data_IF_058451028835
#
_entry.id   IF_058451028835
#
_cell.length_a   1.000
_cell.length_b   1.000
_cell.length_c   1.000
_cell.angle_alpha   90.00
_cell.angle_beta   90.00
_cell.angle_gamma   90.00
#
_symmetry.space_group_name_H-M   'P 1'
#
loop_
_entity.id
_entity.type
_entity.pdbx_description
1 polymer ?
#
# COMPACT_ATOMS: atom_id res chain seq x y z
N UNK A 1 -26.92 -18.94 -43.45
CA UNK A 1 -26.04 -17.81 -43.55
C UNK A 1 -25.19 -18.66 -42.33
N UNK A 2 -23.76 -18.78 -43.40
CA UNK A 2 -22.73 -19.40 -42.23
C UNK A 2 -22.08 -18.45 -41.79
N UNK A 3 -22.46 -18.40 -40.73
CA UNK A 3 -21.32 -17.87 -39.77
C UNK A 3 -19.82 -18.73 -39.38
N UNK A 4 -19.08 -17.96 -40.60
CA UNK A 4 -17.23 -18.48 -40.28
C UNK A 4 -17.52 -18.51 -38.64
N UNK A 5 -16.69 -19.14 -38.45
CA UNK A 5 -16.21 -19.76 -37.40
C UNK A 5 -14.59 -19.56 -37.40
N UNK A 6 -14.88 -18.01 -36.87
CA UNK A 6 -12.89 -17.33 -36.82
C UNK A 6 -12.55 -18.11 -35.73
N UNK A 7 -11.41 -18.78 -36.30
CA UNK A 7 -10.39 -19.29 -35.41
C UNK A 7 -10.17 -18.65 -34.52
N UNK A 8 -10.19 -19.67 -32.94
CA UNK A 8 -9.77 -19.43 -31.76
C UNK A 8 -8.85 -18.73 -31.63
N UNK A 9 -7.75 -18.78 -32.54
CA UNK A 9 -6.20 -18.39 -32.61
C UNK A 9 -6.32 -17.24 -33.01
N UNK A 10 -6.94 -17.03 -34.01
CA UNK A 10 -6.71 -15.17 -34.59
C UNK A 10 -7.91 -14.39 -33.57
N UNK A 11 -8.15 -14.70 -32.47
CA UNK A 11 -8.41 -13.55 -31.27
C UNK A 11 -7.44 -13.46 -30.40
N UNK A 12 -6.50 -14.20 -30.65
CA UNK A 12 -5.01 -13.98 -29.53
C UNK A 12 -3.81 -13.00 -30.07
N UNK A 13 -4.05 -12.71 -31.44
CA UNK A 13 -2.79 -11.36 -32.14
C UNK A 13 -3.64 -10.71 -33.33
N UNK A 14 -2.84 -9.44 -33.25
CA UNK A 14 -2.98 -8.61 -34.14
C UNK A 14 -1.83 -8.32 -35.23
N UNK A 15 -1.93 -8.69 -36.42
CA UNK A 15 -0.52 -8.38 -37.66
C UNK A 15 -0.26 -7.51 -37.55
N UNK A 16 -1.43 -6.37 -37.65
CA UNK A 16 -1.33 -5.03 -38.28
C UNK A 16 -0.78 -4.15 -37.60
N UNK A 17 -0.75 -4.50 -36.24
CA UNK A 17 -0.39 -3.68 -34.94
C UNK A 17 0.86 -4.01 -34.58
N UNK A 18 1.55 -5.59 -34.75
CA UNK A 18 2.53 -5.74 -34.79
C UNK A 18 3.73 -5.45 -35.90
N UNK A 19 2.92 -5.16 -36.93
CA UNK A 19 4.04 -4.67 -38.09
C UNK A 19 4.10 -3.50 -37.99
N UNK A 20 2.86 -2.59 -37.36
CA UNK A 20 2.91 -1.13 -37.52
C UNK A 20 3.85 -0.49 -36.54
N UNK A 21 4.06 -1.61 -35.61
CA UNK A 21 5.31 -1.53 -34.63
C UNK A 21 6.91 -1.20 -34.76
N UNK A 22 6.88 -2.76 -35.30
CA UNK A 22 8.12 -2.84 -36.51
C UNK A 22 8.75 -1.79 -37.26
N UNK A 23 7.65 -1.49 -38.04
CA UNK A 23 8.18 -0.63 -39.29
C UNK A 23 7.72 0.80 -39.07
N UNK A 24 7.01 1.30 -37.82
CA UNK A 24 7.19 2.18 -37.18
C UNK A 24 8.99 2.97 -36.59
N UNK A 25 9.05 1.81 -36.33
CA UNK A 25 10.07 1.83 -35.39
C UNK A 25 11.71 1.89 -36.43
N UNK A 26 11.41 1.24 -37.53
CA UNK A 26 12.73 1.24 -38.81
C UNK A 26 12.36 2.85 -39.19
N UNK A 27 11.13 3.85 -39.12
CA UNK A 27 11.25 4.77 -40.13
C UNK A 27 11.18 5.84 -38.92
N UNK A 28 11.15 5.71 -37.68
CA UNK A 28 11.32 7.14 -36.64
C UNK A 28 12.01 5.91 -35.12
N UNK A 29 12.88 6.70 -35.24
CA UNK A 29 14.00 5.75 -33.70
C UNK A 29 13.65 6.16 -32.76
N UNK A 30 13.24 7.57 -32.16
CA UNK A 30 13.19 8.28 -31.62
C UNK A 30 11.97 7.98 -30.34
N UNK A 31 10.94 7.50 -31.65
CA UNK A 31 9.98 6.62 -30.49
C UNK A 31 10.04 5.31 -29.65
N UNK A 32 11.47 5.13 -30.35
CA UNK A 32 11.71 4.13 -29.27
C UNK A 32 11.68 4.05 -27.56
N UNK A 33 12.14 5.16 -27.28
CA UNK A 33 11.49 5.92 -25.85
C UNK A 33 10.40 5.49 -25.24
N UNK A 34 9.09 5.69 -26.34
CA UNK A 34 8.08 5.41 -25.79
C UNK A 34 7.16 4.14 -25.93
N UNK A 35 8.76 3.65 -26.48
CA UNK A 35 8.09 2.01 -26.80
C UNK A 35 8.29 1.13 -25.95
N UNK A 36 9.43 1.12 -25.35
CA UNK A 36 10.55 0.68 -24.83
C UNK A 36 9.92 0.36 -23.36
N UNK A 37 9.21 0.98 -22.90
CA UNK A 37 8.29 0.57 -21.44
C UNK A 37 6.89 0.04 -21.52
N UNK A 38 6.58 -0.32 -22.49
CA UNK A 38 5.01 -0.77 -23.26
C UNK A 38 5.31 -2.20 -23.25
N UNK A 39 6.37 -2.10 -24.79
CA UNK A 39 6.57 -3.95 -25.13
C UNK A 39 8.03 -4.05 -25.08
N UNK A 40 8.40 -5.40 -24.71
CA UNK A 40 9.26 -6.49 -25.13
C UNK A 40 9.09 -7.34 -26.26
N UNK A 41 10.53 -8.20 -26.22
CA UNK A 41 10.25 -9.00 -27.45
C UNK A 41 9.37 -10.13 -26.83
N UNK A 42 9.14 -10.58 -26.11
CA UNK A 42 8.25 -11.72 -25.75
C UNK A 42 6.76 -11.03 -25.69
N UNK A 43 6.21 -10.00 -25.92
CA UNK A 43 4.89 -9.49 -26.76
C UNK A 43 4.63 -9.62 -27.83
N UNK A 44 5.00 -10.23 -28.82
CA UNK A 44 5.47 -9.96 -30.23
C UNK A 44 4.74 -11.75 -30.22
N UNK A 45 3.31 -11.84 -30.90
CA UNK A 45 3.18 -13.32 -31.32
C UNK A 45 3.83 -14.40 -32.17
N UNK A 46 4.23 -13.15 -33.28
CA UNK A 46 5.12 -14.31 -34.03
C UNK A 46 6.51 -14.30 -34.14
N UNK A 47 7.30 -15.56 -33.75
CA UNK A 47 9.12 -15.77 -33.58
C UNK A 47 9.84 -15.27 -34.06
N UNK A 48 9.24 -14.04 -35.42
CA UNK A 48 9.66 -13.78 -37.08
C UNK A 48 10.10 -11.98 -36.40
N UNK A 49 8.68 -11.36 -35.79
CA UNK A 49 8.63 -10.54 -35.31
C UNK A 49 9.07 -10.11 -34.00
N UNK A 50 9.55 -11.25 -32.80
CA UNK A 50 10.09 -11.30 -31.76
C UNK A 50 11.88 -10.61 -31.91
N UNK A 51 12.08 -12.01 -33.17
CA UNK A 51 13.50 -11.67 -33.18
C UNK A 51 14.14 -10.56 -33.98
N UNK A 52 13.23 -9.78 -34.23
CA UNK A 52 13.01 -8.44 -35.06
C UNK A 52 13.13 -7.54 -34.15
N UNK A 53 12.64 -7.47 -32.93
CA UNK A 53 12.18 -6.80 -32.06
C UNK A 53 13.25 -6.59 -31.28
N UNK A 54 13.93 -7.64 -30.88
CA UNK A 54 15.10 -8.17 -30.28
C UNK A 54 16.46 -7.51 -30.54
N UNK A 55 16.60 -7.30 -31.95
CA UNK A 55 17.49 -7.18 -33.23
C UNK A 55 17.23 -5.32 -32.92
N UNK A 56 16.66 -4.67 -33.02
CA UNK A 56 16.18 -3.21 -33.22
C UNK A 56 16.50 -3.18 -31.40
N UNK A 57 15.85 -3.77 -30.52
CA UNK A 57 16.75 -3.75 -28.91
C UNK A 57 18.10 -3.39 -28.82
N UNK A 58 18.67 -4.46 -29.36
CA UNK A 58 20.17 -4.33 -29.59
C UNK A 58 20.96 -3.33 -29.94
N UNK A 59 20.53 -2.84 -31.37
CA UNK A 59 21.15 -1.74 -32.38
C UNK A 59 20.55 -0.33 -31.40
N UNK A 60 19.70 -0.60 -30.87
CA UNK A 60 19.53 0.99 -30.10
C UNK A 60 20.32 1.11 -29.03
N UNK A 61 20.57 0.12 -28.36
CA UNK A 61 21.08 -0.21 -26.85
C UNK A 61 22.82 0.19 -27.40
N UNK A 62 23.25 -0.10 -28.36
CA UNK A 62 24.36 -0.02 -28.75
C UNK A 62 24.99 1.53 -29.91
N UNK A 63 23.37 2.39 -29.33
CA UNK A 63 23.81 3.37 -30.45
C UNK A 63 23.41 4.01 -31.44
N UNK A 64 23.49 2.65 -33.03
CA UNK A 64 23.37 2.63 -33.75
C UNK A 64 22.00 2.91 -34.58
N UNK A 65 21.51 3.80 -35.43
CA UNK A 65 20.52 4.22 -36.11
C UNK A 65 20.00 3.02 -36.78
N UNK A 66 18.87 2.94 -36.57
CA UNK A 66 17.66 1.42 -37.30
C UNK A 66 17.18 2.03 -38.30
N UNK A 67 17.35 1.82 -39.55
CA UNK A 67 16.34 2.02 -41.13
C UNK A 67 16.79 0.21 -41.29
N UNK A 68 15.77 0.15 -42.64
CA UNK A 68 15.94 -1.26 -43.36
C UNK A 68 17.36 -1.71 -43.85
N UNK A 69 18.17 -1.31 -43.69
CA UNK A 69 19.72 -1.14 -44.09
C UNK A 69 20.72 -1.59 -43.02
N UNK A 70 20.75 -0.81 -42.01
CA UNK A 70 21.21 -1.15 -41.01
C UNK A 70 20.58 -2.37 -40.27
N UNK A 71 19.24 -2.68 -40.15
CA UNK A 71 18.85 -3.84 -39.61
C UNK A 71 18.99 -5.17 -40.42
N UNK A 72 18.61 -4.56 -41.68
CA UNK A 72 19.02 -6.13 -42.34
C UNK A 72 20.62 -6.89 -42.50
N UNK A 73 21.40 -5.69 -42.44
CA UNK A 73 22.87 -6.19 -42.43
C UNK A 73 22.80 -6.61 -41.33
N UNK A 74 22.67 -6.24 -39.69
CA UNK A 74 23.29 -7.02 -38.83
C UNK A 74 22.38 -7.89 -38.47
N UNK A 75 21.25 -8.08 -38.89
CA UNK A 75 19.95 -9.49 -39.27
C UNK A 75 21.21 -10.90 -40.17
N UNK A 76 21.54 -10.06 -41.16
CA UNK A 76 22.43 -11.01 -42.14
C UNK A 76 23.71 -11.80 -41.42
N UNK A 77 24.68 -10.50 -40.66
CA UNK A 77 25.83 -11.58 -39.98
C UNK A 77 25.53 -11.95 -39.05
N UNK A 78 24.39 -12.42 -38.62
CA UNK A 78 23.74 -13.75 -37.32
C UNK A 78 23.02 -14.54 -38.12
N UNK A 79 23.05 -14.71 -38.83
CA UNK A 79 22.50 -15.49 -40.42
C UNK A 79 20.78 -15.59 -39.51
N UNK A 80 20.52 -14.58 -39.10
CA UNK A 80 19.15 -14.17 -38.68
C UNK A 80 18.02 -14.04 -39.58
N UNK A 81 18.37 -13.23 -40.69
CA UNK A 81 17.60 -12.44 -41.82
C UNK A 81 16.72 -13.66 -42.61
N UNK A 82 17.56 -14.81 -43.03
CA UNK A 82 16.79 -15.48 -43.45
C UNK A 82 15.49 -16.51 -42.80
N UNK A 83 15.54 -16.27 -41.25
CA UNK A 83 14.71 -16.71 -40.43
C UNK A 83 13.46 -15.98 -40.56
N UNK A 84 13.52 -14.67 -40.09
CA UNK A 84 12.37 -13.64 -40.76
C UNK A 84 11.85 -13.08 -41.85
N UNK A 85 12.11 -14.04 -42.73
CA UNK A 85 11.65 -13.90 -44.17
C UNK A 85 12.31 -12.85 -45.44
N UNK A 86 13.53 -12.90 -44.86
CA UNK A 86 14.54 -12.27 -45.68
C UNK A 86 14.23 -10.28 -46.12
N UNK A 87 15.11 -9.68 -46.88
CA UNK A 87 15.08 -7.73 -46.66
C UNK A 87 13.54 -7.77 -47.17
N UNK A 88 13.12 -8.72 -48.34
CA UNK A 88 11.87 -8.85 -48.95
C UNK A 88 10.70 -8.41 -47.95
N UNK A 89 10.99 -8.99 -46.60
CA UNK A 89 9.34 -9.01 -45.49
C UNK A 89 9.86 -7.56 -44.59
N UNK A 90 11.39 -7.51 -44.22
CA UNK A 90 11.45 -5.94 -43.24
C UNK A 90 11.05 -4.92 -44.60
N UNK A 91 11.42 -4.84 -45.43
CA UNK A 91 10.72 -3.94 -46.67
C UNK A 91 9.12 -3.95 -46.74
N UNK A 92 8.80 -4.85 -46.21
CA UNK A 92 7.29 -5.22 -46.32
C UNK A 92 6.76 -4.50 -45.04
N UNK A 93 7.71 -5.09 -44.01
CA UNK A 93 7.01 -3.99 -42.48
C UNK A 93 6.99 -2.48 -42.96
N UNK A 94 8.40 -2.29 -43.20
CA UNK A 94 8.30 -0.70 -43.78
C UNK A 94 7.35 0.49 -44.39
N UNK A 95 6.92 -0.93 -45.78
CA UNK A 95 5.84 -0.06 -46.29
C UNK A 95 4.36 0.07 -46.21
N UNK A 96 3.90 -1.14 -44.80
CA UNK A 96 2.66 -1.68 -44.83
C UNK A 96 2.24 -0.78 -43.31
N UNK A 97 3.32 0.23 -42.78
CA UNK A 97 3.21 0.77 -41.09
C UNK A 97 2.33 1.93 -41.70
N UNK A 98 0.84 2.23 -41.30
CA UNK A 98 0.37 3.57 -41.68
C UNK A 98 0.95 4.85 -41.23
N UNK A 99 1.49 4.89 -40.13
CA UNK A 99 1.76 6.10 -39.55
C UNK A 99 2.36 5.65 -38.40
N UNK A 100 3.95 6.20 -38.56
CA UNK A 100 5.13 6.31 -37.55
C UNK A 100 4.10 7.06 -36.04
N UNK A 101 3.63 8.08 -36.53
CA UNK A 101 2.12 8.63 -35.66
C UNK A 101 1.44 7.83 -34.55
N UNK A 102 1.14 6.67 -34.96
CA UNK A 102 -0.03 5.97 -34.04
C UNK A 102 1.17 4.35 -33.10
N UNK A 103 1.93 4.57 -33.30
CA UNK A 103 2.97 3.43 -32.85
C UNK A 103 2.58 3.05 -31.19
N UNK A 104 2.59 3.96 -30.48
CA UNK A 104 1.65 3.49 -29.07
C UNK A 104 0.74 3.11 -29.24
N UNK A 105 -0.36 3.77 -30.05
CA UNK A 105 -1.50 2.82 -30.02
C UNK A 105 -1.21 1.55 -30.74
N UNK A 106 -0.52 1.22 -31.43
CA UNK A 106 -0.25 -0.08 -31.81
C UNK A 106 0.28 -0.84 -30.96
N UNK A 107 1.32 -0.07 -30.33
CA UNK A 107 2.06 -0.84 -29.26
C UNK A 107 0.91 -1.02 -27.94
N UNK A 108 0.30 -0.78 -27.35
CA UNK A 108 -1.10 -0.97 -26.94
C UNK A 108 -1.76 -2.05 -27.44
N UNK A 109 -2.12 -2.07 -28.42
CA UNK A 109 -3.37 -3.28 -28.99
C UNK A 109 -2.33 -4.65 -28.94
N UNK A 110 -0.91 -4.55 -29.20
CA UNK A 110 0.32 -5.61 -29.01
C UNK A 110 0.26 -6.08 -27.59
N UNK A 111 0.37 -5.53 -26.82
CA UNK A 111 0.68 -5.44 -25.60
C UNK A 111 -1.25 -6.00 -24.54
N UNK A 112 -2.28 -5.76 -25.24
CA UNK A 112 -3.16 -6.39 -24.64
C UNK A 112 -3.43 -7.51 -25.53
N UNK A 113 -3.20 -7.85 -26.64
CA UNK A 113 -3.15 -9.29 -26.85
C UNK A 113 -2.24 -10.57 -26.06
N UNK A 114 -0.78 -9.67 -26.15
CA UNK A 114 0.21 -10.64 -25.18
C UNK A 114 -0.39 -10.93 -23.79
N UNK A 115 -1.13 -9.77 -22.85
CA UNK A 115 -1.73 -9.97 -22.21
C UNK A 115 -3.00 -11.16 -22.07
N UNK A 116 -3.54 -11.30 -23.17
CA UNK A 116 -4.46 -12.10 -23.45
C UNK A 116 -4.20 -13.47 -23.64
N UNK A 117 -2.47 -13.72 -24.20
CA UNK A 117 -1.94 -14.91 -24.07
C UNK A 117 -1.49 -15.15 -23.17
N UNK A 118 -1.06 -14.29 -22.33
CA UNK A 118 -0.71 -14.51 -20.97
C UNK A 118 -1.61 -15.41 -19.86
N UNK A 119 -2.94 -14.93 -19.72
CA UNK A 119 -4.06 -15.03 -19.26
C UNK A 119 -4.42 -16.53 -19.36
N UNK A 120 -4.36 -16.64 -21.16
CA UNK A 120 -4.87 -18.02 -21.68
C UNK A 120 -3.24 -18.90 -20.77
N UNK A 121 -2.28 -18.54 -21.39
CA UNK A 121 -1.44 -19.83 -20.88
C UNK A 121 -1.70 -19.95 -19.17
N UNK A 122 -2.07 -19.09 -18.50
CA UNK A 122 -2.09 -19.42 -16.81
C UNK A 122 -3.18 -20.16 -16.64
N UNK A 123 -4.33 -20.05 -17.43
CA UNK A 123 -5.61 -20.60 -17.38
C UNK A 123 -5.74 -22.10 -17.79
N UNK A 124 -4.67 -22.55 -18.85
CA UNK A 124 -4.29 -23.74 -19.25
C UNK A 124 -3.39 -24.75 -17.95
N UNK A 125 -2.42 -23.90 -17.13
CA UNK A 125 -1.74 -24.01 -16.30
C UNK A 125 -2.20 -24.79 -15.34
N UNK A 126 -3.36 -23.62 -14.73
CA UNK A 126 -3.93 -24.32 -13.69
C UNK A 126 -4.80 -25.26 -13.85
N UNK A 127 -5.79 -25.37 -15.02
CA UNK A 127 -6.09 -26.45 -15.40
C UNK A 127 -5.64 -27.69 -15.47
N UNK A 128 -4.38 -27.95 -15.75
CA UNK A 128 -3.38 -29.27 -15.99
C UNK A 128 -3.13 -29.57 -14.62
N UNK A 129 -2.48 -28.26 -13.84
CA UNK A 129 -1.94 -28.67 -12.42
C UNK A 129 -3.30 -28.79 -11.65
N UNK A 130 -4.32 -28.90 -11.74
CA UNK A 130 -5.68 -28.78 -10.59
C UNK A 130 -6.22 -30.58 -10.90
N UNK A 131 -5.36 -30.95 -12.13
CA UNK A 131 -6.41 -32.17 -12.78
C UNK A 131 -5.62 -33.60 -12.17
N UNK A 132 -4.42 -32.52 -11.24
CA UNK A 132 -3.17 -33.99 -10.92
C UNK A 132 -3.92 -34.32 -9.54
N UNK A 133 -3.94 -35.25 -9.18
CA UNK A 133 -4.52 -36.38 -7.99
C UNK A 133 -3.99 -35.85 -6.51
N UNK A 134 -3.03 -35.38 -6.90
CA UNK A 134 -1.87 -35.10 -5.49
C UNK A 134 -0.90 -33.83 -5.69
N UNK A 135 -2.15 -32.51 -5.54
CA UNK A 135 -1.90 -31.41 -6.11
C UNK A 135 -2.13 -30.47 -4.62
N UNK A 136 -1.20 -30.21 -4.16
CA UNK A 136 -1.34 -28.46 -3.12
C UNK A 136 -2.00 -27.53 -3.71
N UNK A 137 -3.49 -27.73 -3.21
CA UNK A 137 -4.49 -26.60 -3.32
C UNK A 137 -4.15 -25.50 -3.41
N UNK A 138 -3.47 -25.14 -1.73
CA UNK A 138 -3.16 -23.98 -1.69
C UNK A 138 -1.83 -23.36 -2.09
N UNK A 139 -1.15 -24.17 -2.29
CA UNK A 139 -0.32 -23.90 -3.11
C UNK A 139 0.00 -22.86 -4.59
N UNK A 140 -1.14 -24.13 -5.16
CA UNK A 140 -1.55 -23.73 -6.55
C UNK A 140 -2.47 -22.44 -6.53
N UNK A 141 -3.31 -21.95 -5.70
CA UNK A 141 -4.08 -21.31 -5.56
C UNK A 141 -3.31 -19.44 -5.28
N UNK A 142 -2.12 -19.52 -4.21
CA UNK A 142 -1.13 -18.92 -4.02
C UNK A 142 -0.22 -18.39 -5.24
N UNK A 143 0.23 -19.17 -6.37
CA UNK A 143 0.91 -18.97 -7.35
C UNK A 143 -0.09 -18.84 -8.55
N UNK A 144 -1.36 -19.19 -8.41
CA UNK A 144 -2.13 -18.28 -9.45
C UNK A 144 -2.20 -16.91 -9.22
N UNK A 145 -2.69 -16.93 -7.99
CA UNK A 145 -2.53 -15.32 -7.58
C UNK A 145 -1.44 -14.46 -7.79
N UNK A 146 -0.19 -14.67 -7.28
CA UNK A 146 1.30 -13.93 -7.76
C UNK A 146 1.43 -14.09 -9.24
N UNK A 147 0.96 -14.77 -9.92
CA UNK A 147 0.55 -14.70 -11.66
C UNK A 147 0.00 -13.52 -12.04
N UNK A 148 -1.55 -13.77 -11.52
CA UNK A 148 -2.24 -12.84 -11.59
C UNK A 148 -2.10 -11.35 -11.54
N UNK A 149 -1.16 -11.15 -10.46
CA UNK A 149 -0.97 -10.02 -9.73
C UNK A 149 0.17 -9.21 -10.55
N UNK A 150 0.87 -9.81 -11.09
CA UNK A 150 2.42 -9.90 -11.76
C UNK A 150 1.27 -9.33 -13.45
N UNK A 151 0.35 -10.04 -14.05
CA UNK A 151 -0.12 -9.44 -14.97
C UNK A 151 -1.23 -7.84 -14.69
N UNK A 152 -1.41 -8.13 -13.75
CA UNK A 152 -2.37 -6.70 -12.93
C UNK A 152 -1.74 -5.56 -12.97
N UNK A 153 -0.37 -5.41 -12.33
CA UNK A 153 0.49 -4.55 -12.47
C UNK A 153 0.91 -3.81 -13.50
N UNK A 154 1.78 -4.58 -14.66
CA UNK A 154 1.87 -3.69 -15.81
C UNK A 154 0.80 -2.94 -16.34
N UNK A 155 -0.48 -2.94 -15.85
CA UNK A 155 -0.95 -1.85 -15.72
C UNK A 155 -0.81 -0.50 -15.83
N UNK A 156 0.12 -0.09 -14.57
CA UNK A 156 0.65 1.23 -13.83
C UNK A 156 1.92 1.54 -14.42
N UNK A 157 1.82 2.11 -15.72
CA UNK A 157 3.14 3.14 -15.74
C UNK A 157 2.64 4.25 -15.15
N UNK A 158 2.59 4.81 -14.29
CA UNK A 158 2.54 6.26 -14.07
C UNK A 158 3.34 7.41 -14.85
N UNK A 159 2.82 8.41 -15.10
CA UNK A 159 3.60 9.33 -15.44
C UNK A 159 4.68 9.72 -14.86
N UNK A 160 6.03 9.39 -15.32
CA UNK A 160 7.52 9.40 -14.78
C UNK A 160 8.13 10.91 -14.61
N UNK A 161 7.39 11.87 -14.80
CA UNK A 161 7.99 12.80 -15.05
C UNK A 161 7.06 14.64 -14.92
N UNK A 162 6.66 14.28 -13.72
CA UNK A 162 6.30 15.85 -13.77
C UNK A 162 6.45 16.95 -13.82
N UNK A 163 5.91 18.06 -14.74
CA UNK A 163 7.23 19.33 -14.49
C UNK A 163 6.94 19.85 -13.75
N UNK A 164 8.20 20.55 -12.46
CA UNK A 164 8.27 21.04 -11.05
C UNK A 164 7.19 22.69 -11.72
N UNK A 165 7.30 23.39 -12.52
CA UNK A 165 6.20 24.53 -12.50
C UNK A 165 5.01 23.94 -12.37
N UNK A 166 4.25 23.15 -13.08
CA UNK A 166 2.59 22.76 -12.48
C UNK A 166 2.58 21.93 -11.11
N UNK A 167 3.92 21.61 -10.60
CA UNK A 167 3.06 20.66 -9.08
C UNK A 167 3.91 22.48 -8.32
N UNK A 168 4.60 23.46 -8.27
CA UNK A 168 4.65 24.62 -7.81
C UNK A 168 3.45 25.33 -7.59
N UNK A 169 2.96 25.39 -8.75
CA UNK A 169 0.86 26.03 -8.64
C UNK A 169 0.06 25.39 -7.59
N UNK A 170 0.15 24.06 -7.67
CA UNK A 170 -0.44 23.03 -7.23
C UNK A 170 -0.18 23.07 -5.63
N UNK A 171 1.32 23.25 -5.48
CA UNK A 171 1.53 23.76 -4.08
C UNK A 171 1.29 25.12 -3.21
N UNK A 172 1.23 26.02 -4.13
CA UNK A 172 0.88 27.07 -3.61
C UNK A 172 -0.86 27.28 -3.55
N UNK A 173 -1.34 26.77 -4.04
CA UNK A 173 -2.60 26.34 -3.90
C UNK A 173 -3.60 26.25 -2.51
N UNK A 174 -2.20 24.77 -2.96
CA UNK A 174 -2.78 23.95 -1.04
C UNK A 174 -2.16 24.61 0.09
N UNK A 175 -0.81 25.52 -0.09
CA UNK A 175 -0.72 26.29 0.92
C UNK A 175 -1.84 27.48 1.58
N UNK A 176 -2.30 28.04 0.65
CA UNK A 176 -3.46 28.92 0.89
C UNK A 176 -4.57 28.44 1.70
N UNK A 177 -4.79 26.50 1.00
CA UNK A 177 -6.01 25.96 1.58
C UNK A 177 -5.90 25.95 3.36
N UNK A 178 -4.55 25.80 3.41
CA UNK A 178 -4.03 25.16 5.08
C UNK A 178 -3.74 26.62 5.36
N UNK A 179 -3.42 28.22 5.12
CA UNK A 179 -3.03 29.26 5.51
C UNK A 179 -4.34 29.66 6.21
N UNK A 180 -4.71 29.42 7.59
CA UNK A 180 -6.22 30.03 8.08
C UNK A 180 -6.43 28.94 9.20
N UNK A 181 -6.49 27.70 8.86
CA UNK A 181 -6.34 26.17 9.76
C UNK A 181 -5.56 26.82 11.73
N UNK A 182 -6.37 25.49 11.82
CA UNK A 182 -5.12 25.31 13.57
C UNK A 182 -4.02 24.91 13.45
N UNK A 183 -3.35 24.56 11.93
CA UNK A 183 -1.88 24.68 11.67
C UNK A 183 -1.97 22.86 11.95
N UNK A 184 -2.48 22.24 11.60
CA UNK A 184 -2.38 20.65 11.25
C UNK A 184 -3.01 20.94 9.95
N UNK A 185 -1.60 20.29 9.04
CA UNK A 185 -1.45 19.91 7.89
C UNK A 185 -2.60 19.16 7.40
N UNK A 186 -2.40 17.58 7.75
CA UNK A 186 -2.45 16.18 7.82
C UNK A 186 -3.35 15.70 8.77
N UNK A 187 -3.65 14.26 8.83
CA UNK A 187 -4.75 13.93 9.70
C UNK A 187 -4.52 14.03 11.18
N UNK A 188 -5.56 14.96 11.88
CA UNK A 188 -5.15 14.93 13.26
C UNK A 188 -5.04 14.19 14.23
N UNK A 189 -4.04 13.50 14.87
CA UNK A 189 -3.88 12.57 15.92
C UNK A 189 -4.39 12.28 17.14
N UNK A 190 -5.39 13.51 17.59
CA UNK A 190 -6.00 13.63 18.51
C UNK A 190 -5.47 14.20 19.89
N UNK A 191 -3.84 14.70 19.94
CA UNK A 191 -3.02 15.45 20.64
C UNK A 191 -2.34 16.47 20.37
N UNK A 192 -2.78 17.55 20.54
CA UNK A 192 -2.69 19.24 20.13
C UNK A 192 -0.97 19.19 20.18
N UNK A 193 -0.26 18.92 21.03
CA UNK A 193 1.85 18.64 21.28
C UNK A 193 1.97 17.71 20.29
N UNK A 194 0.80 16.29 19.50
CA UNK A 194 1.91 15.49 18.74
C UNK A 194 1.66 16.11 17.34
N UNK A 195 0.34 16.72 17.07
CA UNK A 195 0.20 17.64 16.31
C UNK A 195 1.05 18.81 15.61
N UNK A 196 1.00 19.70 16.51
CA UNK A 196 2.07 20.79 16.80
C UNK A 196 3.59 20.18 16.00
N UNK A 197 4.00 19.07 16.62
CA UNK A 197 5.06 18.40 16.35
C UNK A 197 5.40 17.73 15.09
N UNK A 198 4.10 16.98 14.59
CA UNK A 198 4.08 16.59 13.05
C UNK A 198 3.68 17.06 12.04
N UNK A 199 2.28 18.64 12.42
CA UNK A 199 1.78 18.78 11.51
C UNK A 199 0.32 18.01 11.07
N UNK A 200 0.26 17.26 11.99
CA UNK A 200 -1.08 15.77 11.50
C UNK A 200 -0.18 14.86 11.10
N UNK A 201 -0.69 13.49 10.22
CA UNK A 201 -0.49 12.57 9.82
C UNK A 201 -0.71 12.87 8.44
N UNK A 202 0.61 12.98 7.65
CA UNK A 202 0.41 13.69 6.15
C UNK A 202 -0.04 12.35 5.34
N UNK A 203 -0.42 12.58 4.13
CA UNK A 203 -1.36 11.72 2.95
C UNK A 203 0.14 11.23 2.09
N UNK A 204 0.28 9.56 2.08
CA UNK A 204 1.50 9.24 1.60
C UNK A 204 2.59 8.81 3.09
N UNK A 205 1.98 8.97 4.18
CA UNK A 205 2.96 8.28 5.60
C UNK A 205 3.18 7.09 5.40
N UNK A 206 4.04 6.26 5.89
CA UNK A 206 3.60 5.48 6.77
C UNK A 206 3.98 5.26 8.21
N UNK A 207 3.75 5.21 9.36
CA UNK A 207 3.43 5.76 10.62
C UNK A 207 3.22 4.38 11.55
N UNK A 208 4.43 4.38 11.85
CA UNK A 208 4.62 2.85 13.20
C UNK A 208 4.46 3.43 14.19
N UNK A 209 3.74 2.24 15.21
CA UNK A 209 3.63 2.71 16.04
C UNK A 209 3.96 1.57 17.45
N UNK A 210 5.41 1.33 17.97
CA UNK A 210 5.98 0.16 18.52
C UNK A 210 5.26 0.47 19.50
N UNK A 211 4.84 -0.67 20.59
CA UNK A 211 5.20 -0.55 22.07
C UNK A 211 5.11 -2.29 22.83
N UNK A 212 5.62 -2.23 24.07
CA UNK A 212 5.40 -4.00 24.27
C UNK A 212 4.06 -4.12 24.79
N UNK A 213 3.65 -5.27 25.03
CA UNK A 213 2.59 -6.05 25.52
C UNK A 213 1.69 -5.03 26.50
N UNK A 214 0.66 -5.05 26.43
CA UNK A 214 -0.20 -3.92 27.94
C UNK A 214 0.05 -2.72 28.16
N UNK A 215 1.01 -1.96 27.04
CA UNK A 215 0.95 -0.60 26.98
C UNK A 215 -0.03 0.39 26.99
N UNK A 216 -1.19 -0.47 25.78
CA UNK A 216 -1.99 0.48 25.63
C UNK A 216 -2.17 0.53 24.33
N UNK A 217 -1.06 -0.23 22.87
CA UNK A 217 -0.75 0.64 21.39
C UNK A 217 -2.19 0.25 20.87
N UNK A 218 -3.34 -0.78 21.21
CA UNK A 218 -4.39 -0.70 20.42
C UNK A 218 -5.41 0.67 21.08
N UNK A 219 -5.24 0.83 22.68
CA UNK A 219 -5.96 1.72 23.06
C UNK A 219 -5.70 3.02 22.26
N UNK A 220 -4.60 3.23 22.13
CA UNK A 220 -3.90 4.80 21.29
C UNK A 220 -4.58 4.40 19.94
N UNK A 221 -4.07 3.42 19.34
CA UNK A 221 -4.58 2.91 17.79
C UNK A 221 -6.26 3.60 17.56
N UNK A 222 -7.12 3.12 18.36
CA UNK A 222 -8.47 3.48 18.72
C UNK A 222 -8.43 5.54 18.62
N UNK A 223 -8.00 5.91 19.97
CA UNK A 223 -7.97 7.42 19.82
C UNK A 223 -7.93 7.86 18.47
N UNK A 224 -6.66 7.54 17.68
CA UNK A 224 -6.01 8.34 16.75
C UNK A 224 -7.06 8.05 15.14
N UNK A 225 -7.87 7.14 15.65
CA UNK A 225 -9.42 6.69 14.72
C UNK A 225 -10.39 7.18 15.30
N UNK A 226 -10.12 7.73 16.21
CA UNK A 226 -11.52 8.83 16.64
C UNK A 226 -10.93 9.77 16.42
N UNK A 227 -9.98 10.69 16.71
CA UNK A 227 -10.05 11.67 16.27
C UNK A 227 -9.65 11.87 14.48
N UNK A 228 -9.21 11.02 13.79
CA UNK A 228 -9.37 11.10 12.37
C UNK A 228 -10.95 10.98 11.83
N UNK A 229 -11.79 10.12 12.85
CA UNK A 229 -13.33 10.39 12.42
C UNK A 229 -13.85 11.94 12.24
N UNK A 230 -13.40 12.94 13.31
CA UNK A 230 -13.88 13.76 14.60
C UNK A 230 -13.41 14.72 13.40
N UNK A 231 -12.01 14.68 13.17
CA UNK A 231 -11.10 15.88 12.31
C UNK A 231 -11.40 16.21 11.33
N UNK A 232 -12.10 15.16 10.38
CA UNK A 232 -12.17 14.95 8.67
C UNK A 232 -13.50 14.14 8.49
N UNK A 233 -14.64 15.28 8.84
CA UNK A 233 -16.13 14.65 8.38
C UNK A 233 -16.29 14.18 7.52
N UNK A 234 -15.93 14.35 6.51
CA UNK A 234 -16.18 13.99 4.82
C UNK A 234 -15.22 12.53 4.18
N UNK A 235 -14.10 12.50 5.25
CA UNK A 235 -13.54 11.02 4.85
C UNK A 235 -13.26 9.72 6.11
N UNK A 236 -13.29 8.93 5.26
CA UNK A 236 -13.31 7.47 6.14
C UNK A 236 -11.98 6.91 6.67
N UNK A 237 -12.46 6.45 7.79
CA UNK A 237 -11.55 5.39 8.27
C UNK A 237 -11.42 3.63 8.50
N UNK A 238 -10.27 3.00 8.08
CA UNK A 238 -10.37 1.70 7.84
C UNK A 238 -8.95 1.38 8.82
N UNK A 239 -10.06 -0.02 9.84
CA UNK A 239 -9.16 -0.56 10.60
C UNK A 239 -9.06 -1.67 9.92
N UNK A 240 -7.93 -2.58 9.69
CA UNK A 240 -7.92 -3.75 9.63
C UNK A 240 -7.19 -4.65 11.04
N UNK A 241 -8.01 -5.16 11.76
CA UNK A 241 -7.59 -5.98 13.23
C UNK A 241 -7.23 -6.91 12.81
N UNK A 242 -5.96 -7.62 12.81
CA UNK A 242 -5.59 -9.07 12.55
C UNK A 242 -5.35 -9.45 13.41
N UNK A 243 -5.37 -9.04 15.15
CA UNK A 243 -5.12 -9.86 16.13
C UNK A 243 -6.54 -9.84 17.09
N UNK A 244 -7.64 -8.92 16.61
CA UNK A 244 -8.96 -8.50 18.06
C UNK A 244 -9.72 -8.63 16.89
N UNK A 245 -11.09 -9.39 17.34
CA UNK A 245 -12.38 -9.22 16.71
C UNK A 245 -13.24 -7.87 17.09
N UNK A 246 -13.99 -7.92 15.88
CA UNK A 246 -14.64 -6.63 15.93
C UNK A 246 -15.32 -5.70 17.13
N UNK A 247 -15.77 -7.39 17.69
CA UNK A 247 -16.36 -7.15 18.72
C UNK A 247 -15.84 -6.08 19.75
N UNK A 248 -14.57 -6.88 20.19
CA UNK A 248 -13.46 -6.17 21.18
C UNK A 248 -13.04 -4.61 20.89
N UNK A 249 -13.20 -4.39 19.33
CA UNK A 249 -12.69 -3.15 19.58
C UNK A 249 -13.97 -2.41 19.43
N UNK A 250 -15.44 -2.55 19.22
CA UNK A 250 -16.22 -2.22 19.38
C UNK A 250 -16.41 -2.25 20.80
N UNK A 251 -16.59 -2.87 21.95
CA UNK A 251 -15.96 -2.67 23.28
C UNK A 251 -15.63 -1.59 23.69
N UNK A 252 -14.45 -0.97 23.10
CA UNK A 252 -13.29 -0.63 23.96
C UNK A 252 -13.73 1.12 23.50
N UNK A 253 -14.17 1.07 22.07
CA UNK A 253 -14.49 2.48 21.62
C UNK A 253 -15.79 3.10 22.37
N UNK A 254 -16.73 2.37 22.85
CA UNK A 254 -17.81 2.30 23.88
C UNK A 254 -17.13 2.53 25.14
N UNK A 255 -16.28 2.18 25.72
CA UNK A 255 -15.80 2.61 27.08
C UNK A 255 -15.05 3.79 26.71
N UNK A 256 -14.41 3.77 25.60
CA UNK A 256 -13.52 5.24 25.39
C UNK A 256 -14.82 6.92 25.35
N UNK A 257 -15.66 6.18 24.41
CA UNK A 257 -16.72 7.54 24.71
C UNK A 257 -17.59 7.34 25.51
N UNK A 258 -17.98 6.64 26.14
CA UNK A 258 -19.30 6.39 27.02
C UNK A 258 -18.27 7.00 28.68
N UNK A 259 -17.02 6.56 28.74
CA UNK A 259 -16.29 6.92 30.05
C UNK A 259 -17.14 5.57 31.29
N UNK A 260 -17.62 4.53 30.44
CA UNK A 260 -18.03 3.62 31.31
C UNK A 260 -16.82 2.73 31.50
N UNK A 261 -16.32 2.25 32.93
CA UNK A 261 -15.24 1.05 32.89
C UNK A 261 -15.28 -0.27 32.19
N UNK A 262 -14.14 -0.50 31.26
CA UNK A 262 -13.91 -1.43 30.64
C UNK A 262 -14.36 -2.46 30.82
N UNK A 263 -14.27 -2.93 32.27
CA UNK A 263 -14.47 -4.44 32.73
C UNK A 263 -16.09 -4.38 32.97
N UNK A 264 -16.74 -3.35 33.57
CA UNK A 264 -18.22 -3.73 33.66
C UNK A 264 -18.84 -3.24 31.81
N UNK A 265 -18.18 -3.62 30.69
CA UNK A 265 -19.21 -3.67 29.62
C UNK A 265 -18.59 -5.28 29.46
N UNK A 266 -17.38 -5.56 29.95
CA UNK A 266 -16.84 -6.86 29.75
C UNK A 266 -17.59 -8.04 30.53
N UNK A 267 -17.94 -7.54 31.72
CA UNK A 267 -19.02 -8.22 32.61
C UNK A 267 -19.86 -8.04 32.63
N UNK A 268 -21.24 -7.09 31.63
CA UNK A 268 -22.30 -6.85 31.31
C UNK A 268 -22.69 -6.02 32.47
N UNK A 269 -22.43 -5.66 33.83
CA UNK A 269 -22.53 -5.41 35.09
C UNK A 269 -22.28 -3.42 34.89
N UNK A 270 -23.67 -3.54 34.46
CA UNK A 270 -23.98 -1.86 34.25
C UNK A 270 -25.11 -1.55 34.57
N UNK A 271 -24.98 0.23 35.35
CA UNK A 271 -25.83 0.51 36.30
C UNK A 271 -27.08 1.54 34.95
N UNK A 272 -28.10 1.69 35.32
CA UNK A 272 -28.65 2.41 34.24
C UNK A 272 -28.51 3.46 34.15
N UNK A 273 -27.71 4.41 34.76
CA UNK A 273 -27.10 5.88 34.62
C UNK A 273 -25.63 5.16 33.77
N UNK A 274 -25.08 4.68 33.56
CA UNK A 274 -24.50 3.60 32.89
C UNK A 274 -25.08 3.49 31.80
N UNK A 275 -26.16 2.73 31.52
CA UNK A 275 -26.66 2.40 30.38
C UNK A 275 -27.21 3.95 29.51
N UNK A 276 -27.45 4.93 30.09
CA UNK A 276 -27.64 5.96 29.66
C UNK A 276 -26.53 6.67 28.32
N UNK A 277 -25.35 6.53 29.77
CA UNK A 277 -24.08 6.60 28.78
C UNK A 277 -24.08 6.56 27.40
N UNK A 278 -24.02 5.02 27.45
CA UNK A 278 -23.77 4.24 26.62
C UNK A 278 -24.83 4.05 25.41
N UNK A 279 -25.86 4.47 25.95
CA UNK A 279 -26.74 4.89 24.61
C UNK A 279 -26.19 6.02 23.75
N UNK A 280 -25.94 7.27 24.46
CA UNK A 280 -25.38 8.51 23.68
C UNK A 280 -24.11 8.02 23.18
N UNK A 281 -23.26 6.69 23.07
CA UNK A 281 -22.15 6.81 22.62
C UNK A 281 -22.36 5.78 21.70
N UNK A 282 -23.30 4.97 22.14
CA UNK A 282 -23.99 4.11 20.73
C UNK A 282 -24.41 4.96 19.15
N UNK A 283 -25.01 6.60 19.55
CA UNK A 283 -25.48 7.06 18.72
C UNK A 283 -24.27 7.96 17.90
N UNK A 284 -23.58 8.11 18.64
CA UNK A 284 -22.06 8.55 18.20
C UNK A 284 -21.46 7.58 17.37
N UNK A 285 -21.17 6.42 17.41
CA UNK A 285 -20.83 5.34 16.95
C UNK A 285 -21.48 5.10 15.59
N UNK A 286 -23.11 5.35 15.50
CA UNK A 286 -24.15 5.16 14.28
C UNK A 286 -23.90 6.27 13.35
N UNK A 287 -23.65 7.41 13.95
CA UNK A 287 -22.87 8.21 13.06
C UNK A 287 -21.55 8.47 12.31
N UNK A 288 -21.13 7.35 12.49
CA UNK A 288 -19.55 7.06 12.15
C UNK A 288 -20.24 5.76 10.68
N UNK A 289 -21.50 5.74 10.28
CA UNK A 289 -21.95 4.89 9.79
C UNK A 289 -21.38 4.58 8.44
N UNK A 290 -20.67 3.63 7.65
CA UNK A 290 -19.78 4.22 6.42
C UNK A 290 -18.54 4.55 6.47
N UNK A 291 -17.98 5.46 7.82
CA UNK A 291 -17.30 5.91 7.67
C UNK A 291 -16.07 5.23 8.75
N UNK A 292 -16.45 4.38 9.86
CA UNK A 292 -15.53 3.80 10.50
C UNK A 292 -15.70 2.29 9.90
N UNK A 293 -14.89 1.53 9.19
CA UNK A 293 -14.80 0.62 8.45
C UNK A 293 -13.42 -0.42 9.09
N UNK A 294 -14.26 -1.80 9.54
CA UNK A 294 -13.16 -2.49 10.53
C UNK A 294 -13.38 -3.96 9.75
N UNK A 295 -11.94 -4.17 9.61
CA UNK A 295 -12.19 -5.90 8.71
C UNK A 295 -11.35 -6.62 10.05
N UNK A 296 -12.02 -7.63 10.59
CA UNK A 296 -11.03 -8.04 11.35
C UNK A 296 -10.71 -9.84 10.79
N UNK A 297 -10.63 -10.15 9.52
CA UNK A 297 -10.21 -11.11 8.73
C UNK A 297 -8.60 -11.56 9.20
N UNK A 298 -8.21 -12.72 9.88
CA UNK A 298 -7.34 -13.08 10.68
C UNK A 298 -5.73 -13.27 9.89
N UNK A 299 -6.03 -13.79 8.52
CA UNK A 299 -5.27 -14.26 7.74
C UNK A 299 -5.50 -12.41 6.10
N UNK A 300 -3.86 -11.89 6.49
CA UNK A 300 -3.88 -10.83 5.36
C UNK A 300 -2.87 -10.89 5.36
N UNK A 301 -2.80 -10.88 4.08
CA UNK A 301 -1.44 -10.81 3.44
C UNK A 301 -1.11 -9.42 3.00
N UNK A 302 -0.32 -8.44 2.31
CA UNK A 302 -0.32 -7.25 2.00
C UNK A 302 -1.11 -6.88 0.89
N UNK A 303 -1.07 -7.99 -0.34
CA UNK A 303 -1.55 -8.10 -1.42
C UNK A 303 -2.89 -8.07 -0.84
N UNK A 304 -3.96 -8.81 -0.17
CA UNK A 304 -5.06 -8.86 0.15
C UNK A 304 -5.74 -7.68 1.11
N UNK A 305 -4.74 -7.07 1.64
CA UNK A 305 -4.85 -5.53 2.59
C UNK A 305 -5.51 -4.41 1.15
N UNK A 306 -4.51 -4.72 0.49
CA UNK A 306 -4.33 -3.39 -0.49
C UNK A 306 -5.83 -3.54 -1.42
N UNK A 307 -6.08 -4.70 -1.70
CA UNK A 307 -7.40 -5.05 -2.43
C UNK A 307 -8.66 -4.82 -1.27
N UNK A 308 -8.16 -4.75 -0.88
CA UNK A 308 -9.91 -4.41 0.76
C UNK A 308 -9.87 -2.79 0.70
N UNK A 309 -8.60 -2.35 0.47
CA UNK A 309 -8.66 -0.80 1.31
C UNK A 309 -9.02 -0.25 -0.52
N UNK A 310 -8.35 -0.43 -1.49
CA UNK A 310 -9.19 -0.23 -2.73
C UNK A 310 -10.33 -0.62 -2.78
N UNK A 311 -10.83 -1.57 -2.78
CA UNK A 311 -12.43 -1.84 -3.08
C UNK A 311 -13.12 -0.91 -2.02
N UNK A 312 -12.58 -0.60 -0.65
CA UNK A 312 -13.15 0.33 0.29
C UNK A 312 -13.37 1.82 -0.07
N UNK A 313 -11.98 1.94 -0.37
CA UNK A 313 -12.37 3.54 -1.29
C UNK A 313 -13.04 3.77 -2.30
N UNK A 314 -13.07 2.64 -3.14
CA UNK A 314 -14.18 3.12 -4.54
C UNK A 314 -15.84 3.28 -3.95
N UNK A 315 -16.18 2.55 -2.94
CA UNK A 315 -17.22 2.51 -2.10
C UNK A 315 -17.70 3.42 -1.42
N UNK A 316 -16.77 3.68 -0.18
CA UNK A 316 -17.19 4.46 0.31
C UNK A 316 -16.42 5.55 0.92
N UNK A 317 -15.58 6.30 -0.23
CA UNK A 317 -15.19 7.34 -0.05
C UNK A 317 -13.38 7.75 0.07
N UNK A 318 -12.72 7.88 -0.20
CA UNK A 318 -11.05 8.89 0.18
C UNK A 318 -11.14 8.64 1.88
N UNK A 319 -9.90 7.32 2.45
CA UNK A 319 -9.67 7.92 3.90
C UNK A 319 -8.88 8.57 4.07
N UNK A 320 -9.23 9.38 5.49
CA UNK A 320 -8.10 10.27 6.22
C UNK A 320 -7.10 8.96 7.03
N UNK A 321 -7.15 7.72 7.50
CA UNK A 321 -6.47 6.96 8.01
C UNK A 321 -6.46 5.63 7.68
N UNK A 322 -5.99 4.99 7.33
CA UNK A 322 -5.65 3.48 7.65
C UNK A 322 -4.77 2.72 8.26
N UNK A 323 -5.33 1.92 9.50
CA UNK A 323 -4.69 1.57 10.91
C UNK A 323 -4.56 -0.03 10.65
N UNK A 324 -3.36 -0.54 11.09
CA UNK A 324 -3.16 -2.07 10.74
C UNK A 324 -2.54 -2.83 12.54
N UNK A 325 -3.40 -3.29 12.76
CA UNK A 325 -2.87 -4.27 13.83
C UNK A 325 -2.96 -5.77 13.93
N UNK A 326 -1.62 -6.01 14.12
CA UNK A 326 -0.56 -5.81 13.87
C UNK A 326 0.52 -6.32 12.89
N UNK A 327 1.48 -5.35 12.39
CA UNK A 327 2.28 -5.96 11.50
C UNK A 327 2.87 -6.94 11.37
N UNK A 328 3.33 -7.82 12.90
CA UNK A 328 4.13 -9.19 12.64
C UNK A 328 2.66 -10.42 12.93
N UNK A 329 1.75 -10.14 12.81
CA UNK A 329 0.69 -11.05 12.27
C UNK A 329 0.57 -11.62 10.49
N UNK A 330 1.04 -10.12 9.65
CA UNK A 330 1.37 -10.56 8.11
C UNK A 330 2.15 -11.28 8.13
N UNK A 331 1.56 -12.14 6.78
CA UNK A 331 2.21 -13.64 6.31
C UNK A 331 2.35 -12.78 4.43
N UNK A 332 3.61 -12.82 4.32
CA UNK A 332 3.88 -13.16 2.69
C UNK A 332 4.37 -14.25 2.35
N UNK A 333 3.54 -15.41 1.45
CA UNK A 333 3.61 -16.83 1.78
C UNK A 333 4.66 -17.04 0.56
N UNK A 334 5.72 -18.17 0.78
CA UNK A 334 6.82 -18.51 -0.25
C UNK A 334 8.28 -17.76 0.57
N UNK A 335 8.16 -16.98 1.78
CA UNK A 335 9.32 -16.49 2.33
C UNK A 335 10.03 -17.58 3.88
N UNK A 336 10.87 -18.22 3.63
CA UNK A 336 11.65 -18.58 4.91
C UNK A 336 11.69 -17.49 5.94
N UNK A 337 12.75 -16.60 5.62
CA UNK A 337 13.13 -15.73 6.43
C UNK A 337 12.20 -14.41 6.57
N UNK A 338 12.17 -14.25 8.28
CA UNK A 338 10.90 -12.98 8.50
C UNK A 338 11.41 -12.19 8.56
N UNK A 339 12.62 -11.21 8.25
CA UNK A 339 13.15 -10.03 8.45
C UNK A 339 12.55 -9.85 6.69
N UNK A 340 12.73 -10.79 5.86
CA UNK A 340 12.70 -10.40 4.71
C UNK A 340 11.49 -10.20 4.38
N UNK A 341 10.43 -10.76 5.04
CA UNK A 341 9.24 -10.98 4.75
C UNK A 341 8.43 -9.64 5.25
N UNK A 342 9.29 -9.27 6.85
CA UNK A 342 8.93 -7.80 7.32
C UNK A 342 9.12 -6.00 6.22
N UNK A 343 10.12 -7.08 5.64
CA UNK A 343 11.00 -5.69 4.91
C UNK A 343 9.56 -5.48 3.91
N UNK A 344 9.15 -6.64 3.04
CA UNK A 344 8.09 -6.53 2.14
C UNK A 344 6.72 -6.09 2.47
N UNK A 345 6.92 -6.54 4.15
CA UNK A 345 5.03 -5.84 4.20
C UNK A 345 5.41 -4.48 4.29
N UNK A 346 6.59 -3.78 5.05
CA UNK A 346 6.91 -2.49 5.46
C UNK A 346 6.85 -1.69 3.76
N UNK A 347 7.48 -2.08 2.91
CA UNK A 347 7.27 -1.46 1.37
C UNK A 347 5.82 -1.58 0.96
N UNK A 348 5.14 -2.66 1.28
CA UNK A 348 3.95 -2.78 0.58
C UNK A 348 3.12 -1.64 1.68
N UNK A 349 2.91 -1.61 2.55
CA UNK A 349 2.04 -0.71 3.35
C UNK A 349 2.96 0.82 2.79
N UNK A 350 4.11 1.36 2.90
CA UNK A 350 5.03 2.75 2.22
C UNK A 350 3.53 2.68 0.64
N UNK A 351 4.24 1.88 -0.02
CA UNK A 351 3.31 1.77 -1.41
C UNK A 351 2.04 1.74 -1.41
N UNK A 352 0.77 1.25 -0.66
CA UNK A 352 -0.20 1.41 -0.15
C UNK A 352 -0.39 3.05 -0.06
N UNK A 353 0.44 3.35 1.49
CA UNK A 353 0.29 4.89 1.43
C UNK A 353 0.27 5.98 0.35
N UNK A 354 1.16 5.74 -0.34
CA UNK A 354 1.60 7.08 -1.55
C UNK A 354 0.52 6.89 -2.38
N UNK A 355 -0.16 5.27 -2.87
CA UNK A 355 -0.96 5.03 -3.61
C UNK A 355 -2.65 5.72 -3.62
N UNK A 356 -2.50 5.07 -2.41
CA UNK A 356 -3.96 5.81 -1.81
C UNK A 356 -3.91 6.95 -1.93
N UNK A 357 -2.65 8.31 -1.22
CA UNK A 357 -2.65 9.08 -0.58
C UNK A 357 -3.39 9.51 0.65
N UNK A 358 -2.79 8.58 1.60
CA UNK A 358 -3.60 8.91 2.89
C UNK A 358 -2.30 7.64 3.83
N UNK A 359 -2.83 8.44 5.13
CA UNK A 359 -1.46 8.08 5.99
C UNK A 359 -1.99 6.35 6.82
N UNK A 360 -1.28 5.53 6.39
CA UNK A 360 -0.98 4.47 7.25
C UNK A 360 0.01 4.16 8.21
N UNK A 361 -1.09 3.75 9.41
CA UNK A 361 -0.69 4.21 10.63
C UNK A 361 -0.69 2.51 11.17
N UNK A 362 0.53 1.64 11.32
CA UNK A 362 1.13 0.40 11.72
C UNK A 362 1.59 -0.42 12.66
N UNK A 363 0.60 -0.82 13.78
CA UNK A 363 1.11 -0.95 14.81
C UNK A 363 2.40 -2.49 14.49
N UNK A 364 3.29 -2.07 15.81
CA UNK A 364 4.45 -2.98 15.18
C UNK A 364 5.05 -3.54 17.02
N UNK A 365 5.07 -4.62 17.51
CA UNK A 365 5.81 -5.11 18.71
C UNK A 365 6.84 -5.12 18.38
N UNK A 366 7.51 -5.17 19.70
CA UNK A 366 8.96 -4.62 20.15
C UNK A 366 9.44 -6.11 20.81
N UNK A 367 10.67 -5.57 20.49
CA UNK A 367 11.36 -7.25 21.15
C UNK A 367 11.42 -6.91 22.80
N UNK A 368 11.67 -8.20 23.04
CA UNK A 368 11.91 -8.18 25.15
C UNK A 368 13.17 -7.84 25.19
N UNK A 369 14.32 -7.43 24.24
CA UNK A 369 15.51 -7.10 24.90
C UNK A 369 15.65 -5.72 25.58
N UNK A 370 14.40 -4.60 25.49
CA UNK A 370 13.90 -3.56 26.00
C UNK A 370 13.83 -3.77 27.46
N UNK A 371 13.17 -4.78 28.10
CA UNK A 371 12.74 -4.63 29.69
C UNK A 371 14.23 -5.27 30.29
N UNK A 372 15.14 -5.81 29.70
CA UNK A 372 16.44 -6.25 30.22
C UNK A 372 16.98 -4.62 30.42
N UNK A 373 16.71 -3.88 29.83
CA UNK A 373 17.43 -2.31 30.13
C UNK A 373 17.31 -1.84 31.08
N UNK A 374 18.35 -1.21 31.70
CA UNK A 374 17.66 -0.10 33.32
C UNK A 374 16.49 0.98 32.92
N UNK A 375 16.76 1.56 31.49
CA UNK A 375 16.17 2.69 30.78
C UNK A 375 15.12 1.83 29.99
N UNK A 376 13.79 1.30 30.55
CA UNK A 376 12.66 0.50 29.47
C UNK A 376 12.14 1.34 28.35
N UNK A 377 12.46 2.70 28.27
CA UNK A 377 12.26 3.44 26.96
C UNK A 377 12.53 2.79 25.97
N UNK A 378 11.79 2.26 24.68
CA UNK A 378 11.84 2.00 23.74
C UNK A 378 12.79 2.66 23.04
N UNK A 379 13.61 2.53 22.19
CA UNK A 379 14.72 2.86 20.83
C UNK A 379 13.85 2.16 19.65
N UNK A 380 15.02 2.86 18.59
CA UNK A 380 14.64 2.50 17.22
C UNK A 380 15.59 1.02 17.02
N UNK A 381 16.52 0.09 17.59
CA UNK A 381 16.85 -0.83 18.12
C UNK A 381 15.97 -1.80 18.47
N UNK A 382 14.87 -1.42 19.32
CA UNK A 382 14.04 -2.46 19.78
C UNK A 382 12.66 -2.74 18.87
N UNK A 383 12.65 -2.02 17.17
CA UNK A 383 11.75 -2.12 16.27
C UNK A 383 12.17 -4.05 16.33
N UNK A 384 11.07 -4.82 15.64
CA UNK A 384 11.59 -6.64 15.57
C UNK A 384 12.27 -6.53 14.42
N UNK A 385 13.32 -7.11 13.97
CA UNK A 385 13.81 -7.18 12.71
C UNK A 385 13.83 -5.98 11.88
N UNK A 386 14.40 -5.00 12.44
CA UNK A 386 14.22 -3.71 12.42
C UNK A 386 15.00 -2.94 11.60
N UNK A 387 15.91 -3.48 10.44
CA UNK A 387 16.41 -2.45 9.71
C UNK A 387 15.58 -1.41 8.45
N UNK A 388 14.71 -2.48 8.18
CA UNK A 388 14.17 -2.26 7.01
C UNK A 388 12.60 -1.26 7.36
N UNK A 389 11.81 -1.67 8.89
CA UNK A 389 10.85 -0.59 9.33
C UNK A 389 11.81 0.52 9.14
N UNK A 390 12.93 0.54 9.96
CA UNK A 390 13.34 1.96 10.18
C UNK A 390 13.24 3.05 9.03
N UNK A 391 14.36 1.87 8.08
CA UNK A 391 14.42 3.14 6.38
C UNK A 391 12.82 2.88 5.97
N UNK A 392 12.27 2.33 5.89
CA UNK A 392 11.17 2.62 5.13
C UNK A 392 10.21 3.40 5.48
N UNK A 393 9.72 3.89 6.84
CA UNK A 393 8.33 4.45 7.64
C UNK A 393 9.28 6.16 7.86
N UNK A 394 8.44 7.03 7.59
CA UNK A 394 8.34 8.19 7.75
C UNK A 394 8.09 8.59 9.14
N UNK A 395 6.92 7.85 9.80
CA UNK A 395 7.11 8.73 11.26
C UNK A 395 7.02 7.24 11.95
N UNK A 396 7.81 7.13 13.52
CA UNK A 396 8.05 5.99 14.41
C UNK A 396 7.98 6.21 15.60
N UNK A 397 6.66 6.27 15.99
CA UNK A 397 6.70 6.34 17.57
C UNK A 397 6.30 5.23 18.55
N UNK A 398 6.73 5.38 19.75
CA UNK A 398 6.73 4.46 20.24
C UNK A 398 6.02 4.89 22.01
N UNK A 399 5.26 3.65 22.39
CA UNK A 399 4.17 3.87 23.45
C UNK A 399 4.98 3.30 24.80
N UNK A 400 4.85 4.54 25.95
CA UNK A 400 5.73 3.93 27.18
C UNK A 400 5.13 4.18 28.30
N UNK A 401 5.06 3.39 29.25
CA UNK A 401 4.22 3.58 30.54
C UNK A 401 5.17 2.84 31.71
N UNK A 402 5.13 3.85 32.63
CA UNK A 402 6.55 3.76 33.69
C UNK A 402 5.93 2.69 34.77
N UNK A 403 4.72 3.09 34.71
CA UNK A 403 3.61 2.32 35.96
C UNK A 403 3.44 0.62 35.64
N UNK A 404 3.96 0.32 34.20
CA UNK A 404 3.92 -0.94 33.79
C UNK A 404 4.74 -1.52 34.46
N UNK A 405 6.06 -1.23 34.56
CA UNK A 405 6.92 -1.85 35.08
C UNK A 405 7.42 -1.10 36.49
N UNK A 406 7.04 -0.13 37.03
CA UNK A 406 7.36 0.40 38.67
C UNK A 406 6.05 0.48 38.83
N UNK A 407 5.48 -0.17 40.20
CA UNK A 407 4.38 -0.47 40.88
C UNK A 407 3.83 0.97 41.51
N UNK A 408 5.20 1.88 41.70
CA UNK A 408 5.23 2.23 42.91
C UNK A 408 5.33 4.06 42.53
N UNK A 409 5.23 3.55 40.84
CA UNK A 409 6.15 5.11 39.83
C UNK A 409 4.70 6.54 40.11
N UNK A 410 5.87 7.66 39.90
CA UNK A 410 5.48 8.65 40.11
C UNK A 410 4.50 9.33 39.11
N UNK A 411 4.89 9.11 38.14
CA UNK A 411 4.17 9.43 37.00
C UNK A 411 2.79 8.49 36.09
N UNK A 412 2.14 7.83 37.33
CA UNK A 412 1.14 6.92 37.55
C UNK A 412 -0.28 7.51 36.56
N UNK A 413 -0.63 6.96 35.43
CA UNK A 413 -1.41 7.49 34.88
C UNK A 413 -0.99 8.14 33.90
N UNK A 414 0.25 8.44 33.68
CA UNK A 414 1.12 9.32 32.20
C UNK A 414 1.58 8.44 31.31
N UNK A 415 1.04 8.30 30.12
CA UNK A 415 2.07 7.82 29.47
C UNK A 415 2.87 8.63 27.97
N UNK A 416 4.32 8.26 27.86
CA UNK A 416 5.31 9.04 27.09
C UNK A 416 5.48 8.26 25.94
N UNK A 417 4.31 9.26 24.57
CA UNK A 417 4.77 9.10 22.87
C UNK A 417 5.91 9.67 22.73
N UNK A 418 6.51 8.47 22.33
CA UNK A 418 8.10 8.61 21.68
C UNK A 418 8.28 9.09 20.33
N UNK A 419 8.46 10.11 19.70
CA UNK A 419 8.32 10.14 18.64
C UNK A 419 10.57 10.00 18.37
N UNK A 420 10.72 8.40 18.05
CA UNK A 420 11.74 7.85 17.93
C UNK A 420 12.28 8.49 16.29
N UNK A 421 10.96 8.44 15.18
CA UNK A 421 11.74 8.96 13.92
C UNK A 421 10.69 9.91 13.11
N UNK A 422 10.82 11.03 12.65
CA UNK A 422 10.14 12.38 12.01
C UNK A 422 11.01 12.41 10.56
N UNK A 423 10.67 12.12 9.80
CA UNK A 423 11.08 12.54 8.28
C UNK A 423 11.24 14.22 8.63
N UNK A 424 10.18 14.89 8.44
CA UNK A 424 9.61 16.05 8.37
C UNK A 424 9.33 16.89 9.56
N UNK A 425 10.35 16.59 10.61
CA UNK A 425 9.94 17.52 11.84
C UNK A 425 11.13 17.22 13.12
N UNK A 426 10.62 17.74 14.16
CA UNK A 426 11.28 17.27 15.00
C UNK A 426 11.09 16.04 16.02
N UNK A 427 12.03 15.53 16.64
CA UNK A 427 11.72 14.37 17.44
C UNK A 427 11.34 15.48 19.01
N UNK A 428 11.12 14.18 20.17
CA UNK A 428 10.90 14.60 21.19
C UNK A 428 9.82 13.57 21.94
N UNK A 429 9.51 13.85 22.55
CA UNK A 429 8.02 12.88 23.56
C UNK A 429 7.42 13.85 24.02
N UNK A 430 6.27 13.16 23.24
CA UNK A 430 5.03 13.93 24.00
C UNK A 430 4.06 13.46 25.39
N UNK A 431 3.70 13.97 26.69
CA UNK A 431 2.87 13.11 27.44
C UNK A 431 1.82 12.97 27.36
N UNK A 432 0.76 12.27 27.65
CA UNK A 432 -0.19 11.76 27.68
C UNK A 432 -1.02 11.38 28.82
N UNK A 433 -1.99 11.71 28.97
CA UNK A 433 -2.87 10.76 30.17
C UNK A 433 -3.58 9.56 29.77
N UNK A 434 -3.38 8.78 30.51
CA UNK A 434 -3.83 7.23 29.70
C UNK A 434 -4.69 6.76 31.34
N UNK A 435 -6.16 6.92 31.10
CA UNK A 435 -7.26 6.64 31.94
C UNK A 435 -7.20 4.65 31.45
N UNK A 436 -7.03 3.98 32.29
CA UNK A 436 -6.87 2.56 32.27
C UNK A 436 -7.84 1.86 32.38
N UNK A 437 -8.77 2.59 33.04
CA UNK A 437 -10.33 2.28 33.52
C UNK A 437 -11.12 2.28 31.96
N UNK A 438 -11.03 2.92 31.25
CA UNK A 438 -12.00 3.62 30.13
C UNK A 438 -10.92 3.14 28.94
N UNK A 439 -9.62 2.54 29.07
CA UNK A 439 -9.03 2.06 27.72
C UNK A 439 -8.37 3.76 27.06
N UNK A 440 -8.35 4.50 27.51
CA UNK A 440 -8.33 5.97 26.83
C UNK A 440 -6.99 7.13 26.77
N UNK A 441 -6.70 7.66 25.99
CA UNK A 441 -5.60 8.43 26.79
C UNK A 441 -6.29 9.55 26.42
N UNK A 442 -5.84 10.92 26.47
CA UNK A 442 -6.17 12.47 26.87
C UNK A 442 -5.14 13.14 26.97
N UNK A 443 -5.34 14.38 26.64
CA UNK A 443 -4.33 15.36 26.61
C UNK A 443 -3.52 15.91 27.93
N UNK A 444 -2.29 15.21 28.30
CA UNK A 444 -1.69 16.17 29.55
C UNK A 444 -1.52 17.44 29.84
N UNK A 445 -2.29 18.34 30.58
CA UNK A 445 -1.94 19.30 31.36
C UNK A 445 -1.35 19.69 32.40
N UNK A 446 0.27 19.66 32.76
CA UNK A 446 0.81 19.73 34.10
C UNK A 446 -0.13 20.92 34.76
N UNK A 447 -0.66 20.14 35.88
CA UNK A 447 -1.34 20.98 36.79
C UNK A 447 -2.53 20.49 37.69
N UNK A 448 -3.24 19.56 36.88
CA UNK A 448 -5.07 18.80 37.54
C UNK A 448 -4.74 17.72 37.72
N UNK A 449 -3.56 17.24 38.93
CA UNK A 449 -3.00 15.96 39.75
C UNK A 449 -3.22 16.22 40.92
N UNK A 450 -3.85 16.69 41.75
CA UNK A 450 -4.65 16.71 43.34
C UNK A 450 -6.35 16.86 43.08
N UNK A 451 -6.25 15.48 42.38
CA UNK A 451 -8.05 15.22 43.42
C UNK A 451 -8.08 14.24 44.20
N UNK A 452 -7.49 13.98 45.14
CA UNK A 452 -7.67 12.89 46.53
C UNK A 452 -9.16 12.19 45.74
N UNK A 453 -8.92 10.68 45.49
CA UNK A 453 -10.03 10.00 45.54
C UNK A 453 -9.98 9.30 46.97
N UNK A 454 -10.50 9.97 47.84
CA UNK A 454 -11.33 9.53 49.43
C UNK A 454 -12.42 8.64 49.05
#
# INVERSE_FOLDING_TARGET
MSHKSVSAESMLFNVGAETGVLGGLMLENDRWDEIAPLLNSGDFYYDQHQTIFREIERLVSAGLPIDLITLSESMERKDLLARCGGFAYLAELSKNTPSAANIVAYAEIVREYSRKRQLVKLGHELHQQASVGDTDISGLIEKAEKQLFSLAQQTCAPDVCLSVTTQVSETIGWLESVSGGSGVTGTPTGFVELDEKTGGWQDGDLILLGARPSMGKTAEALNHAIAALEGSPDKTVQFYSIEMPTQQLILRLLSMLARVPFDNLRKGRLSEGQWALLSDAMAKLSSWEGRLLIDDTSYQTPSTLRISARRNVRKYGQPSLILVDYLQLMSCPGRENRTQEIQEISRSLKSLAKEIKCPVAALSQLNRSVEQRQDKRPTLSDLRDSGSLEQDADVIMFLYRDEVYNEHSPDRGIAEIILGKQRQGPLGTVKARFDGEYMRFSEYHPGYGEVSHG
#
